data_IF_887777138558
#
_entry.id   IF_887777138558
#
_cell.length_a   1.000
_cell.length_b   1.000
_cell.length_c   1.000
_cell.angle_alpha   90.00
_cell.angle_beta   90.00
_cell.angle_gamma   90.00
#
_symmetry.space_group_name_H-M   'P 1'
#
loop_
_entity.id
_entity.type
_entity.pdbx_description
1 polymer ?
#
# COMPACT_ATOMS: atom_id res chain seq x y z
N UNK A 1 -9.27 -10.70 -0.34
CA UNK A 1 -8.91 -9.67 0.51
C UNK A 1 -9.27 -8.28 0.31
N UNK A 2 -9.67 -7.71 1.64
CA UNK A 2 -10.31 -6.10 1.46
C UNK A 2 -9.72 -4.96 2.30
N UNK A 3 -9.90 -4.16 2.43
CA UNK A 3 -9.78 -3.05 3.36
C UNK A 3 -10.54 -2.72 4.31
N UNK A 4 -10.11 -2.59 5.60
CA UNK A 4 -11.27 -2.40 6.54
C UNK A 4 -11.04 -0.64 7.18
N UNK A 5 -12.13 -0.03 7.04
CA UNK A 5 -11.88 1.22 7.69
C UNK A 5 -10.64 2.11 8.11
N UNK A 6 -9.77 1.15 8.73
CA UNK A 6 -8.43 1.69 9.82
C UNK A 6 -7.25 1.44 8.47
N UNK A 7 -7.15 0.86 7.85
CA UNK A 7 -6.50 0.31 6.51
C UNK A 7 -6.64 0.94 4.82
N UNK A 8 -7.97 1.26 4.88
CA UNK A 8 -7.87 2.03 3.93
C UNK A 8 -6.46 3.01 3.22
N UNK A 9 -6.67 3.41 1.95
CA UNK A 9 -5.88 4.59 1.51
C UNK A 9 -5.73 5.39 2.48
N UNK A 10 -4.99 6.47 2.91
CA UNK A 10 -4.30 7.31 3.75
C UNK A 10 -2.90 7.73 3.77
N UNK A 11 -3.25 9.28 4.05
CA UNK A 11 -1.51 10.15 4.67
C UNK A 11 -1.32 10.15 5.66
N UNK A 12 -0.31 9.60 6.28
CA UNK A 12 0.03 10.11 7.71
C UNK A 12 0.55 11.52 7.72
N UNK A 13 0.77 12.50 8.65
CA UNK A 13 0.78 14.01 8.24
C UNK A 13 1.60 14.69 9.29
N UNK A 14 2.08 15.56 9.54
CA UNK A 14 2.24 15.81 11.03
C UNK A 14 1.02 16.74 11.57
N UNK A 15 -0.08 17.09 10.55
CA UNK A 15 -1.12 17.57 11.35
C UNK A 15 -1.99 16.42 11.40
N UNK A 16 -2.25 15.77 11.62
CA UNK A 16 -2.80 14.11 11.32
C UNK A 16 -2.81 13.20 10.19
N UNK A 17 -3.54 11.91 10.51
CA UNK A 17 -4.38 11.51 9.54
C UNK A 17 -5.28 11.68 8.49
N UNK A 18 -4.81 11.50 7.09
CA UNK A 18 -5.98 12.24 6.19
C UNK A 18 -6.23 10.82 5.54
N UNK A 19 -7.66 10.42 5.07
CA UNK A 19 -8.07 9.80 4.18
C UNK A 19 -8.43 9.98 2.80
N UNK A 20 -7.90 9.24 2.08
CA UNK A 20 -8.21 10.09 0.30
C UNK A 20 -9.63 10.06 0.16
N UNK A 21 -10.43 9.46 0.84
CA UNK A 21 -12.07 9.23 0.32
C UNK A 21 -12.53 10.88 1.29
N UNK A 22 -11.84 11.09 2.21
CA UNK A 22 -12.42 12.46 2.72
C UNK A 22 -11.66 14.26 1.70
N UNK A 23 -11.17 13.61 0.89
CA UNK A 23 -11.36 14.94 0.01
C UNK A 23 -12.46 15.52 0.30
N UNK A 24 -11.87 17.01 -0.34
CA UNK A 24 -13.42 18.07 -0.86
C UNK A 24 -14.04 17.73 -2.12
N UNK A 25 -13.05 17.35 -3.00
CA UNK A 25 -13.20 17.16 -4.11
C UNK A 25 -12.60 15.92 -4.87
N UNK A 26 -13.43 15.01 -5.32
CA UNK A 26 -13.12 13.60 -5.93
C UNK A 26 -13.68 12.97 -6.90
N UNK A 27 -12.82 13.25 -7.83
CA UNK A 27 -13.26 12.76 -9.81
C UNK A 27 -12.45 11.42 -10.20
N UNK A 28 -13.62 10.79 -10.83
CA UNK A 28 -12.84 9.74 -11.43
C UNK A 28 -13.17 9.87 -12.85
N UNK A 29 -11.70 9.22 -13.62
CA UNK A 29 -12.62 8.63 -14.62
C UNK A 29 -11.65 7.29 -15.31
N UNK A 30 -12.19 6.55 -16.50
CA UNK A 30 -11.54 6.09 -16.86
C UNK A 30 -10.39 6.01 -17.83
N UNK A 31 -9.31 5.74 -17.91
CA UNK A 31 -7.84 5.88 -18.35
C UNK A 31 -7.65 4.88 -19.65
N UNK A 32 -6.93 4.74 -20.57
CA UNK A 32 -6.46 4.34 -21.51
C UNK A 32 -5.26 4.50 -22.21
N UNK A 33 -3.87 3.95 -21.65
CA UNK A 33 -2.55 4.15 -22.58
C UNK A 33 -2.07 3.21 -23.45
N UNK A 34 -1.43 3.07 -24.05
CA UNK A 34 -0.90 2.12 -25.31
C UNK A 34 -0.63 0.84 -24.53
N UNK A 35 -0.66 0.40 -23.28
CA UNK A 35 -0.23 -0.91 -22.75
C UNK A 35 -1.11 -1.37 -21.85
N UNK A 36 -2.52 -0.47 -21.47
CA UNK A 36 -3.50 -0.67 -20.21
C UNK A 36 -4.24 -0.19 -20.07
N UNK A 37 -5.31 -0.34 -19.10
CA UNK A 37 -6.35 0.38 -19.02
C UNK A 37 -6.94 0.34 -17.52
N UNK A 38 -7.76 1.22 -17.05
CA UNK A 38 -7.59 1.51 -15.22
C UNK A 38 -8.62 3.20 -15.51
N UNK A 39 -8.39 2.93 -13.84
CA UNK A 39 -9.35 4.81 -13.80
C UNK A 39 -7.84 5.46 -13.17
N UNK A 40 -8.00 6.72 -13.17
CA UNK A 40 -7.56 7.85 -12.54
C UNK A 40 -8.50 8.42 -11.45
N UNK A 41 -7.92 8.60 -10.86
CA UNK A 41 -8.65 9.52 -9.29
C UNK A 41 -8.04 10.47 -9.13
N UNK A 42 -8.60 12.15 -8.84
CA UNK A 42 -7.75 12.74 -8.50
C UNK A 42 -8.51 13.45 -7.18
N UNK A 43 -7.83 13.80 -6.00
CA UNK A 43 -8.24 14.17 -4.77
C UNK A 43 -7.83 15.42 -4.36
N UNK A 44 -8.66 16.18 -4.39
CA UNK A 44 -8.23 18.00 -4.13
C UNK A 44 -9.17 18.64 -2.73
N UNK A 45 -8.48 19.17 -2.36
CA UNK A 45 -8.58 19.96 -1.14
C UNK A 45 -9.46 19.04 -0.35
N UNK A 46 -8.68 19.23 1.28
CA UNK A 46 -8.92 18.37 2.83
C UNK A 46 -9.02 19.38 3.89
N UNK A 47 -9.97 19.18 4.70
CA UNK A 47 -10.38 19.78 6.28
C UNK A 47 -9.59 19.05 6.94
N UNK A 48 -8.67 19.74 7.63
CA UNK A 48 -7.34 19.41 9.13
C UNK A 48 -7.89 20.61 10.08
N UNK A 49 -8.10 19.60 11.22
CA UNK A 49 -8.73 20.64 12.42
C UNK A 49 -9.63 22.26 11.62
N UNK A 50 -10.44 21.57 10.75
CA UNK A 50 -11.23 22.74 10.82
C UNK A 50 -10.58 23.83 9.74
N UNK A 51 -9.94 23.30 8.87
CA UNK A 51 -8.99 24.30 8.07
C UNK A 51 -8.82 23.95 6.69
N UNK A 52 -9.26 24.10 5.77
CA UNK A 52 -9.73 23.68 4.47
C UNK A 52 -7.82 24.20 3.94
N UNK A 53 -7.00 23.00 3.72
CA UNK A 53 -5.96 23.38 2.71
C UNK A 53 -5.62 23.02 1.10
N UNK A 54 -5.04 23.69 0.43
CA UNK A 54 -5.62 23.21 -1.16
C UNK A 54 -4.96 21.51 -1.58
N UNK A 55 -4.09 21.03 -0.88
CA UNK A 55 -3.54 19.55 -0.96
C UNK A 55 -3.91 19.07 -2.20
N UNK A 56 -3.14 18.35 -3.09
CA UNK A 56 -3.92 18.13 -4.10
C UNK A 56 -2.87 16.83 -4.65
N UNK A 57 -3.67 15.39 -5.22
CA UNK A 57 -2.70 14.38 -5.73
C UNK A 57 -4.14 13.73 -6.78
N UNK A 58 -3.12 12.43 -7.31
CA UNK A 58 -3.55 11.59 -8.03
C UNK A 58 -3.34 10.46 -8.10
N UNK A 59 -4.36 9.60 -8.12
CA UNK A 59 -3.94 8.09 -7.99
C UNK A 59 -4.35 7.28 -9.46
N UNK A 60 -3.43 6.37 -10.02
CA UNK A 60 -4.01 5.47 -11.25
C UNK A 60 -3.93 3.93 -10.46
N UNK A 61 -5.33 3.35 -10.56
CA UNK A 61 -5.28 1.54 -10.74
C UNK A 61 -5.44 1.33 -12.10
N UNK A 62 -4.80 0.67 -12.53
CA UNK A 62 -4.78 0.09 -13.89
C UNK A 62 -3.90 -0.90 -14.44
N UNK A 63 -4.49 -1.80 -15.32
CA UNK A 63 -3.76 -3.34 -15.49
C UNK A 63 -3.56 -3.41 -16.90
N UNK A 64 -2.27 -4.05 -16.90
CA UNK A 64 -1.81 -4.16 -18.49
C UNK A 64 -1.99 -4.94 -19.02
N UNK A 65 -2.36 -4.98 -20.20
CA UNK A 65 -3.31 -5.94 -21.21
C UNK A 65 -2.34 -7.21 -21.37
N UNK A 66 -1.08 -7.48 -21.42
CA UNK A 66 -0.59 -8.37 -21.74
C UNK A 66 0.44 -9.13 -20.94
N UNK A 67 0.46 -8.72 -19.35
CA UNK A 67 0.96 -9.33 -18.30
C UNK A 67 -0.18 -9.92 -17.18
N UNK A 68 -1.29 -8.88 -17.06
CA UNK A 68 -2.15 -8.82 -16.98
C UNK A 68 -2.14 -8.45 -14.92
N UNK A 69 -0.73 -7.66 -14.93
CA UNK A 69 -0.28 -7.04 -13.39
C UNK A 69 -1.24 -5.88 -13.43
N UNK A 70 -1.08 -5.61 -11.74
CA UNK A 70 -2.32 -4.75 -12.08
C UNK A 70 -1.28 -3.39 -11.28
N UNK A 71 -1.56 -2.42 -12.26
CA UNK A 71 -0.25 -0.78 -11.59
C UNK A 71 -0.84 0.12 -10.90
N UNK A 72 -0.60 0.62 -9.17
CA UNK A 72 -1.01 1.27 -8.70
C UNK A 72 -0.21 2.56 -8.65
N UNK A 73 -0.35 3.72 -8.62
CA UNK A 73 0.71 4.49 -9.11
C UNK A 73 -0.18 6.03 -8.26
N UNK A 74 0.74 6.75 -7.35
CA UNK A 74 0.33 8.17 -6.91
C UNK A 74 1.08 9.26 -7.20
N UNK A 75 0.66 10.37 -7.28
CA UNK A 75 1.28 11.49 -8.18
C UNK A 75 0.77 12.40 -7.50
N UNK A 76 2.09 13.67 -6.88
CA UNK A 76 1.51 14.66 -6.46
C UNK A 76 1.34 15.69 -7.59
N UNK A 77 0.23 16.72 -6.97
CA UNK A 77 -0.07 18.07 -7.79
C UNK A 77 0.29 19.07 -7.22
N UNK A 78 -0.17 19.14 -6.02
CA UNK A 78 0.11 20.17 -5.26
C UNK A 78 0.33 19.74 -3.80
N UNK A 79 1.42 20.43 -3.42
CA UNK A 79 2.09 20.19 -1.47
C UNK A 79 1.69 21.47 -0.67
N UNK A 80 0.95 22.07 -0.77
CA UNK A 80 0.69 23.48 0.40
C UNK A 80 -0.15 23.03 1.37
N UNK A 81 -0.05 22.73 2.40
CA UNK A 81 -0.90 23.19 3.27
C UNK A 81 -0.91 22.34 4.12
N UNK A 82 -0.11 20.40 3.99
CA UNK A 82 -0.03 19.69 4.44
C UNK A 82 1.71 19.16 4.72
N UNK A 83 1.90 18.68 5.53
CA UNK A 83 3.20 17.83 5.60
C UNK A 83 3.25 16.66 5.65
N UNK A 84 2.87 16.07 4.74
CA UNK A 84 3.14 14.44 4.04
C UNK A 84 4.48 14.06 5.42
N UNK A 85 4.05 13.05 5.67
CA UNK A 85 5.10 12.12 6.54
C UNK A 85 5.13 10.70 5.72
N UNK A 86 3.98 9.69 5.40
CA UNK A 86 3.84 9.01 4.68
C UNK A 86 2.20 8.79 4.00
N UNK A 87 2.60 8.40 3.09
CA UNK A 87 1.31 8.01 2.07
C UNK A 87 1.26 5.76 2.19
N UNK A 88 -0.24 5.56 1.81
CA UNK A 88 -0.03 4.46 2.10
C UNK A 88 -1.30 4.39 0.96
N UNK A 89 -0.89 4.24 -0.65
CA UNK A 89 -1.44 3.30 -1.60
C UNK A 89 -0.97 2.13 -2.19
N UNK A 90 -1.99 1.22 -2.47
CA UNK A 90 -3.35 1.07 -2.56
C UNK A 90 -4.12 1.05 -1.31
N UNK A 91 -3.26 1.00 -0.01
CA UNK A 91 -3.93 0.51 1.66
C UNK A 91 -3.06 -0.85 2.19
N UNK A 92 -3.45 -0.60 3.01
CA UNK A 92 -3.15 -2.01 3.44
C UNK A 92 -4.00 -3.30 3.29
N UNK A 93 -3.95 -4.47 3.25
CA UNK A 93 -4.71 -5.42 2.26
C UNK A 93 -4.79 -6.29 3.55
N UNK A 94 -5.15 -7.10 3.67
CA UNK A 94 -6.08 -7.89 4.84
C UNK A 94 -6.64 -9.41 4.49
N UNK A 95 -5.71 -10.59 5.14
CA UNK A 95 -6.12 -11.90 4.82
C UNK A 95 -7.40 -12.07 6.07
N UNK A 96 -8.59 -12.46 4.90
CA UNK A 96 -9.78 -12.21 5.84
C UNK A 96 -10.13 -13.22 6.99
N UNK A 97 -9.85 -14.31 7.07
CA UNK A 97 -10.05 -15.35 7.85
C UNK A 97 -8.90 -16.59 8.51
N UNK A 98 -8.67 -16.61 9.59
CA UNK A 98 -7.68 -17.35 10.62
C UNK A 98 -7.65 -18.48 9.99
N UNK A 99 -6.79 -19.02 8.85
CA UNK A 99 -6.56 -20.41 8.20
C UNK A 99 -4.74 -20.97 8.33
N UNK A 100 -4.67 -22.10 8.59
CA UNK A 100 -3.06 -22.74 8.51
C UNK A 100 -2.40 -22.15 7.31
N UNK A 101 -3.17 -22.28 5.72
CA UNK A 101 -2.87 -22.70 4.94
C UNK A 101 -2.60 -20.90 3.98
N UNK A 102 -3.09 -20.05 5.12
CA UNK A 102 -2.76 -18.83 4.24
C UNK A 102 -1.80 -18.04 5.21
N UNK A 103 -0.79 -17.22 4.67
CA UNK A 103 0.03 -17.14 4.88
C UNK A 103 0.34 -15.02 4.41
N UNK A 104 1.38 -14.71 5.07
CA UNK A 104 2.23 -13.02 4.37
C UNK A 104 3.50 -13.33 4.83
N UNK A 105 4.19 -13.29 3.12
CA UNK A 105 5.68 -13.35 3.20
C UNK A 105 6.37 -12.01 3.19
N UNK A 106 7.12 -11.69 4.25
CA UNK A 106 8.05 -10.70 3.93
C UNK A 106 9.50 -10.57 3.83
N UNK A 107 9.99 -9.76 2.34
CA UNK A 107 11.33 -10.07 2.52
C UNK A 107 12.38 -9.30 2.99
N UNK A 108 12.03 -9.72 4.22
CA UNK A 108 13.81 -9.15 5.80
C UNK A 108 14.59 -10.17 5.73
N UNK A 109 15.63 -9.79 5.86
CA UNK A 109 16.68 -10.70 5.98
C UNK A 109 16.61 -12.11 4.97
N UNK A 110 16.40 -13.17 5.25
CA UNK A 110 16.29 -14.42 4.98
C UNK A 110 14.78 -15.00 4.39
N UNK A 111 13.98 -13.60 4.58
CA UNK A 111 12.17 -14.05 4.61
C UNK A 111 11.76 -14.23 5.78
N UNK A 112 10.69 -13.53 5.98
CA UNK A 112 9.58 -13.96 7.29
C UNK A 112 8.48 -14.63 6.65
N UNK A 113 8.21 -15.44 6.75
CA UNK A 113 6.55 -16.11 6.85
C UNK A 113 5.36 -15.91 7.79
N UNK A 114 4.68 -15.17 8.15
CA UNK A 114 3.80 -15.45 8.92
C UNK A 114 2.46 -16.32 8.49
N UNK A 115 2.30 -16.72 9.12
CA UNK A 115 0.83 -18.09 9.14
C UNK A 115 -0.23 -16.55 9.56
N UNK A 116 -1.45 -16.67 8.98
CA UNK A 116 -2.63 -15.79 9.16
C UNK A 116 -3.14 -16.59 10.43
N UNK A 117 -2.57 -17.82 11.03
CA UNK A 117 -3.59 -18.57 12.18
C UNK A 117 -2.56 -18.33 12.98
N UNK A 118 -1.30 -17.59 13.16
CA UNK A 118 -0.71 -17.08 14.23
C UNK A 118 -0.89 -16.91 15.32
N UNK A 119 -0.86 -16.74 16.40
CA UNK A 119 -1.91 -16.58 17.98
C UNK A 119 -1.32 -15.03 18.60
N UNK A 120 0.40 -15.13 18.28
CA UNK A 120 0.97 -14.18 18.64
C UNK A 120 1.06 -12.98 17.84
N UNK A 121 0.10 -12.05 18.80
CA UNK A 121 0.61 -10.73 18.05
C UNK A 121 1.74 -10.19 17.16
N UNK A 122 2.33 -9.96 16.24
CA UNK A 122 3.43 -8.74 15.82
C UNK A 122 3.28 -7.91 16.76
N UNK A 123 4.33 -7.16 17.91
CA UNK A 123 4.08 -6.23 18.92
C UNK A 123 3.90 -5.26 18.26
N UNK A 124 3.11 -4.26 19.28
CA UNK A 124 2.47 -3.08 19.31
C UNK A 124 2.98 -1.89 18.54
N UNK A 125 4.22 -1.81 17.86
CA UNK A 125 5.04 -1.18 16.50
C UNK A 125 4.04 -2.10 15.42
N UNK A 126 3.89 -1.52 14.35
CA UNK A 126 3.99 -2.13 13.32
C UNK A 126 5.20 -2.71 12.57
N UNK A 127 5.13 -4.09 12.14
CA UNK A 127 6.47 -4.30 11.65
C UNK A 127 6.39 -4.03 9.91
N UNK A 128 7.42 -2.89 10.62
CA UNK A 128 7.73 -2.06 9.19
C UNK A 128 8.96 -1.81 8.41
N UNK A 129 9.40 -2.28 7.84
CA UNK A 129 10.65 -1.89 6.98
C UNK A 129 11.17 -1.45 5.36
N UNK A 130 12.39 -0.37 5.44
CA UNK A 130 12.27 -0.22 4.36
C UNK A 130 13.24 -1.18 2.89
N UNK A 131 12.66 -1.03 2.02
CA UNK A 131 13.52 -1.89 1.01
C UNK A 131 14.67 -1.38 0.52
N UNK A 132 15.08 -0.57 0.57
CA UNK A 132 16.60 -0.11 0.52
C UNK A 132 18.06 -0.05 1.97
N UNK A 133 17.04 -0.54 3.01
CA UNK A 133 17.74 -0.51 4.34
C UNK A 133 16.88 -1.65 5.18
N UNK A 134 17.95 -1.64 6.26
CA UNK A 134 17.53 -2.43 7.50
C UNK A 134 16.53 -3.57 7.01
N UNK A 135 16.72 -4.52 6.55
CA UNK A 135 16.51 -5.63 6.28
C UNK A 135 15.76 -6.63 5.10
N UNK A 136 15.11 -5.25 4.37
CA UNK A 136 14.70 -5.66 3.01
C UNK A 136 15.22 -5.38 1.99
N UNK A 137 16.17 -6.86 1.35
CA UNK A 137 16.97 -6.02 0.09
C UNK A 137 16.46 -6.56 -1.41
N UNK A 138 15.29 -6.48 -1.77
CA UNK A 138 14.07 -6.34 -2.19
C UNK A 138 12.64 -5.83 -2.03
N UNK A 139 12.49 -5.27 -3.14
CA UNK A 139 10.98 -4.41 -2.73
C UNK A 139 9.68 -4.92 -3.17
N UNK A 140 9.76 -6.13 -2.35
CA UNK A 140 8.62 -6.83 -2.32
C UNK A 140 7.93 -7.37 -1.25
N UNK A 141 6.91 -7.42 -1.14
CA UNK A 141 6.37 -8.70 -0.02
C UNK A 141 4.50 -9.33 -0.90
N UNK A 142 3.95 -10.21 -0.03
CA UNK A 142 3.54 -11.37 -0.64
C UNK A 142 2.30 -12.08 0.11
N UNK A 143 1.04 -12.05 -0.22
CA UNK A 143 0.07 -12.46 0.65
C UNK A 143 -0.72 -13.54 -0.19
N UNK A 144 -1.02 -14.67 0.66
CA UNK A 144 -1.40 -16.07 -0.22
C UNK A 144 -2.68 -16.67 0.47
N UNK A 145 -3.20 -17.21 -0.08
CA UNK A 145 -4.76 -18.17 0.49
C UNK A 145 -4.39 -19.49 -0.13
N UNK A 146 -4.31 -20.14 0.99
CA UNK A 146 -3.96 -21.94 -0.12
C UNK A 146 -2.35 -21.52 -1.32
N UNK A 147 -2.78 -21.68 -2.74
CA UNK A 147 -2.24 -21.94 -3.55
C UNK A 147 -2.29 -20.59 -4.38
N UNK A 148 -3.38 -19.59 -4.08
CA UNK A 148 -3.89 -18.78 -4.60
C UNK A 148 -2.92 -17.33 -4.01
N UNK A 149 -2.33 -16.51 -4.58
CA UNK A 149 -1.78 -15.08 -3.67
C UNK A 149 -1.54 -13.58 -5.10
N UNK A 150 -0.79 -13.13 -4.16
CA UNK A 150 0.02 -12.19 -5.25
C UNK A 150 1.30 -11.70 -4.88
N UNK A 151 2.22 -11.22 -5.27
CA UNK A 151 3.08 -10.32 -5.13
C UNK A 151 3.31 -9.42 -5.15
N UNK A 152 3.33 -8.22 -4.00
CA UNK A 152 3.56 -6.32 -4.83
C UNK A 152 4.60 -6.07 -4.82
N UNK A 153 5.50 -5.40 -5.91
CA UNK A 153 7.07 -5.03 -6.15
C UNK A 153 6.45 -3.29 -5.92
N UNK A 154 7.56 -2.61 -5.12
CA UNK A 154 7.43 -1.70 -5.18
C UNK A 154 8.83 -0.99 -6.17
N UNK A 155 8.03 -0.55 -7.68
CA UNK A 155 8.68 0.02 -8.49
C UNK A 155 9.77 1.52 -8.43
N UNK A 156 9.20 1.55 -7.36
CA UNK A 156 9.27 3.15 -6.82
C UNK A 156 10.11 3.11 -5.61
N UNK A 157 11.65 2.45 -5.29
CA UNK A 157 11.84 1.65 -3.85
C UNK A 157 12.31 2.84 -2.94
N UNK A 158 12.80 3.97 -3.73
CA UNK A 158 13.35 4.75 -2.50
C UNK A 158 12.43 5.63 -1.71
N UNK A 159 12.73 5.57 -0.58
CA UNK A 159 12.45 6.00 0.60
C UNK A 159 10.54 5.57 0.70
N UNK A 160 10.57 4.43 0.20
CA UNK A 160 9.73 3.53 0.51
C UNK A 160 9.76 1.77 1.10
N UNK A 161 9.05 1.66 1.82
CA UNK A 161 8.56 0.39 2.46
C UNK A 161 7.57 -0.16 2.67
N UNK A 162 7.23 -1.59 3.51
CA UNK A 162 6.08 -2.17 3.75
C UNK A 162 5.63 -1.75 5.20
N UNK A 163 4.53 -2.20 5.66
CA UNK A 163 4.05 -2.17 7.16
C UNK A 163 3.15 -3.47 6.99
N UNK A 164 3.47 -3.90 7.84
CA UNK A 164 2.71 -5.45 8.04
C UNK A 164 1.95 -5.34 9.67
N UNK A 165 1.10 -5.50 10.29
CA UNK A 165 0.28 -5.99 11.45
C UNK A 165 -0.40 -7.07 10.90
N UNK A 166 0.02 -7.69 12.33
CA UNK A 166 -0.98 -8.77 13.12
C UNK A 166 -1.25 -8.42 14.50
N UNK A 167 -2.77 -8.18 14.54
CA UNK A 167 -3.18 -7.81 15.66
C UNK A 167 -3.59 -8.43 16.50
N UNK A 168 -3.43 -8.08 17.87
CA UNK A 168 -3.57 -9.06 19.38
C UNK A 168 -5.37 -9.12 19.28
N UNK A 169 -6.30 -8.66 18.77
CA UNK A 169 -7.83 -8.91 18.91
C UNK A 169 -7.79 -8.94 17.44
N UNK A 170 -7.55 -9.84 16.43
CA UNK A 170 -7.23 -9.64 14.90
C UNK A 170 -7.10 -11.30 14.26
N UNK A 171 -7.91 -11.96 13.75
CA UNK A 171 -7.10 -13.22 13.00
C UNK A 171 -6.60 -13.17 11.38
N UNK A 172 -6.09 -11.52 11.59
CA UNK A 172 -5.83 -10.95 10.16
C UNK A 172 -4.31 -10.56 10.07
N UNK A 173 -3.81 -10.70 9.30
CA UNK A 173 -2.25 -10.21 8.93
C UNK A 173 -2.50 -9.07 8.34
N UNK A 174 -2.25 -7.80 8.13
CA UNK A 174 -2.03 -6.86 6.95
C UNK A 174 -0.69 -6.24 6.59
N UNK A 175 -0.93 -5.89 5.14
CA UNK A 175 0.31 -5.44 4.90
C UNK A 175 -0.25 -4.66 3.91
N UNK A 176 1.02 -3.90 3.72
CA UNK A 176 0.97 -2.81 2.33
C UNK A 176 2.01 -1.95 2.22
N UNK A 177 2.61 -1.26 1.12
CA UNK A 177 3.64 -0.21 0.80
C UNK A 177 2.97 1.00 1.72
N UNK A 178 4.30 1.42 1.71
CA UNK A 178 4.43 2.69 2.43
C UNK A 178 5.31 3.48 1.89
N UNK A 179 5.18 5.05 1.41
CA UNK A 179 5.88 5.87 0.62
C UNK A 179 6.27 6.86 1.47
N UNK A 180 7.12 7.30 1.65
CA UNK A 180 8.16 8.63 2.66
C UNK A 180 8.76 9.64 1.98
N UNK A 181 8.64 10.54 2.24
CA UNK A 181 9.19 11.86 1.52
C UNK A 181 11.17 11.61 1.26
N UNK A 182 11.35 12.47 0.14
CA UNK A 182 12.83 12.31 -0.41
C UNK A 182 12.92 14.07 -0.13
N UNK A 183 14.22 13.78 0.60
CA UNK A 183 14.63 15.48 1.41
C UNK A 183 12.74 16.26 1.76
N UNK A 184 12.04 15.83 2.56
CA UNK A 184 11.53 16.47 2.77
C UNK A 184 10.33 16.49 2.08
N UNK A 185 10.21 16.17 0.68
CA UNK A 185 9.19 16.90 -0.19
C UNK A 185 8.69 14.98 -1.24
N UNK A 186 7.34 15.23 -1.05
CA UNK A 186 6.60 14.08 -2.02
C UNK A 186 6.23 14.28 -3.72
N UNK A 187 7.43 14.81 -3.94
CA UNK A 187 7.96 15.65 -5.46
C UNK A 187 8.01 14.57 -6.53
N UNK A 188 7.39 13.33 -6.51
CA UNK A 188 7.43 12.45 -7.58
C UNK A 188 7.06 10.93 -7.48
N UNK A 189 6.15 10.25 -8.63
CA UNK A 189 5.37 9.67 -8.96
C UNK A 189 5.82 8.64 -7.82
N UNK A 190 4.94 7.90 -7.21
CA UNK A 190 5.24 6.46 -6.89
C UNK A 190 4.64 5.47 -7.65
N UNK A 191 5.23 4.44 -7.34
CA UNK A 191 4.50 2.98 -8.13
C UNK A 191 4.90 1.82 -7.01
N UNK A 192 3.87 1.38 -7.40
CA UNK A 192 3.85 -0.42 -6.70
C UNK A 192 3.37 -1.16 -7.71
N UNK A 193 3.05 -2.43 -8.25
CA UNK A 193 3.07 -3.61 -9.32
C UNK A 193 2.77 -4.21 -8.77
N UNK A 194 1.17 -5.09 -8.82
CA UNK A 194 0.93 -6.45 -7.90
C UNK A 194 0.43 -7.48 -9.40
N UNK A 195 1.23 -8.18 -9.14
CA UNK A 195 1.25 -9.46 -9.94
C UNK A 195 0.09 -10.67 -9.40
N UNK A 196 -0.82 -11.55 -9.96
CA UNK A 196 -1.82 -12.59 -9.60
C UNK A 196 -0.94 -13.77 -9.23
N UNK A 197 -1.01 -14.87 -8.47
CA UNK A 197 -0.54 -16.22 -8.62
C UNK A 197 -1.65 -16.68 -8.23
N UNK A 198 -2.00 -17.76 -9.18
CA UNK A 198 -2.72 -18.58 -9.09
C UNK A 198 -2.12 -19.75 -9.36
N UNK A 199 -2.79 -20.86 -8.38
CA UNK A 199 -2.49 -22.37 -8.40
C UNK A 199 -0.65 -22.72 -8.14
N UNK A 200 -0.16 -21.47 -7.16
CA UNK A 200 1.05 -21.04 -6.93
C UNK A 200 1.26 -21.61 -5.45
N UNK A 201 2.80 -21.19 -5.14
CA UNK A 201 3.23 -21.30 -3.39
C UNK A 201 4.38 -20.06 -3.66
N UNK A 202 4.88 -19.69 -2.10
CA UNK A 202 5.85 -19.60 -2.10
C UNK A 202 7.19 -19.29 -2.71
N UNK A 203 7.28 -20.75 -3.36
CA UNK A 203 8.45 -21.04 -4.33
C UNK A 203 8.47 -20.72 -5.74
N UNK A 204 7.47 -20.10 -6.00
CA UNK A 204 7.13 -20.15 -7.03
C UNK A 204 7.18 -18.63 -7.86
#
# INVERSE_FOLDING_TARGET
WSWTKDYRPKMECKEGTVFFDEALEIHHELVQNGIGKGIRSSFAGFEIEGTKVPYAFETYAWIEETTEDIFFEWVPICEEGITVEKVFWPGEMELEEKKNDWYTLLNMQQGVLIPNDWETPLSAIPFAGFFETAGGYMPWFSQFKGRNGYIAICTTPWNAGYQAEHPENGPYTHVGVRFEPSLGRMDYKRVVRYTLIEDGDYND
#
